data_IF_639440230678
#
_entry.id   IF_639440230678
#
_cell.length_a   1.000
_cell.length_b   1.000
_cell.length_c   1.000
_cell.angle_alpha   90.00
_cell.angle_beta   90.00
_cell.angle_gamma   90.00
#
_symmetry.space_group_name_H-M   'P 1'
#
loop_
_entity.id
_entity.type
_entity.pdbx_description
1 polymer ?
#
# COMPACT_ATOMS: atom_id res chain seq x y z
N UNK A 1 42.53 -61.67 12.02
CA UNK A 1 41.77 -61.00 10.84
C UNK A 1 42.04 -59.67 10.37
N UNK A 2 42.31 -59.92 8.63
CA UNK A 2 42.54 -58.71 8.34
C UNK A 2 41.04 -57.74 7.87
N UNK A 3 41.45 -56.60 8.97
CA UNK A 3 39.91 -55.75 8.67
C UNK A 3 39.93 -55.22 7.15
N UNK A 4 38.59 -55.52 6.43
CA UNK A 4 38.91 -55.13 5.11
C UNK A 4 38.26 -53.81 4.98
N UNK A 5 39.48 -53.00 4.04
CA UNK A 5 38.70 -51.42 3.83
C UNK A 5 37.71 -50.91 4.16
N UNK A 6 36.64 -49.96 4.76
CA UNK A 6 35.85 -49.41 4.59
C UNK A 6 36.05 -48.44 3.64
N UNK A 7 34.83 -48.17 3.00
CA UNK A 7 34.49 -46.86 1.66
C UNK A 7 34.50 -45.53 2.85
N UNK A 8 35.12 -44.65 2.15
CA UNK A 8 35.10 -43.11 2.74
C UNK A 8 33.97 -42.46 2.79
N UNK A 9 33.34 -41.75 3.08
CA UNK A 9 32.21 -40.82 3.33
C UNK A 9 32.29 -39.66 3.08
N UNK A 10 33.80 -39.23 2.72
CA UNK A 10 33.84 -38.27 1.81
C UNK A 10 33.68 -38.10 0.46
N UNK A 11 33.15 -36.73 0.18
CA UNK A 11 32.71 -36.20 -1.07
C UNK A 11 33.48 -35.74 -2.07
N UNK A 12 34.12 -36.26 -2.92
CA UNK A 12 35.39 -34.95 -3.58
C UNK A 12 34.02 -33.73 -4.01
N UNK A 13 35.30 -32.69 -4.55
CA UNK A 13 34.26 -31.15 -5.01
C UNK A 13 33.40 -32.04 -6.35
N UNK A 14 34.66 -32.18 -7.09
CA UNK A 14 33.67 -32.87 -8.11
C UNK A 14 33.11 -33.77 -8.43
N UNK A 15 32.96 -34.85 -7.73
CA UNK A 15 31.62 -35.53 -7.68
C UNK A 15 30.40 -34.69 -6.53
N UNK A 16 30.78 -33.81 -6.16
CA UNK A 16 29.90 -32.74 -5.47
C UNK A 16 29.25 -32.04 -6.86
N UNK A 17 29.86 -31.19 -7.63
CA UNK A 17 29.10 -30.16 -8.88
C UNK A 17 28.89 -31.10 -9.76
N UNK A 18 29.18 -32.70 -9.97
CA UNK A 18 28.46 -33.12 -10.29
C UNK A 18 27.25 -33.87 -10.51
N UNK A 19 26.91 -34.03 -9.01
CA UNK A 19 25.36 -34.23 -8.55
C UNK A 19 24.24 -33.10 -8.43
N UNK A 20 25.31 -31.77 -7.95
CA UNK A 20 24.33 -30.31 -8.38
C UNK A 20 23.91 -30.04 -9.94
N UNK A 21 24.83 -30.60 -10.83
CA UNK A 21 24.61 -30.69 -12.15
C UNK A 21 23.57 -31.38 -12.80
N UNK A 22 23.69 -32.71 -12.39
CA UNK A 22 22.39 -33.77 -12.70
C UNK A 22 21.22 -33.32 -12.02
N UNK A 23 21.26 -32.86 -11.06
CA UNK A 23 20.07 -33.00 -10.01
C UNK A 23 18.95 -31.25 -10.85
N UNK A 24 20.03 -30.53 -11.13
CA UNK A 24 19.48 -29.33 -11.91
C UNK A 24 18.55 -29.72 -13.42
N UNK A 25 19.59 -30.59 -13.44
CA UNK A 25 19.02 -30.86 -15.17
C UNK A 25 17.86 -31.72 -15.41
N UNK A 26 17.76 -33.01 -14.06
CA UNK A 26 16.66 -33.50 -14.16
C UNK A 26 15.33 -32.89 -13.69
N UNK A 27 15.41 -31.50 -12.79
CA UNK A 27 14.43 -30.96 -12.48
C UNK A 27 13.87 -30.12 -13.56
N UNK A 28 14.98 -29.56 -14.58
CA UNK A 28 14.58 -29.18 -15.59
C UNK A 28 13.49 -29.92 -16.94
N UNK A 29 14.01 -31.34 -17.04
CA UNK A 29 13.59 -31.34 -17.59
C UNK A 29 11.47 -32.59 -16.85
N UNK A 30 11.71 -32.90 -15.79
CA UNK A 30 10.58 -32.40 -14.98
C UNK A 30 9.54 -31.60 -15.38
N UNK A 31 9.88 -30.33 -15.11
CA UNK A 31 9.23 -29.10 -15.61
C UNK A 31 8.69 -29.28 -17.08
N UNK A 32 9.34 -29.86 -17.24
CA UNK A 32 9.41 -29.29 -19.59
C UNK A 32 8.23 -30.72 -19.43
N UNK A 33 8.37 -31.72 -18.80
CA UNK A 33 7.10 -33.23 -19.05
C UNK A 33 6.39 -32.54 -18.34
N UNK A 34 6.32 -32.00 -17.27
CA UNK A 34 5.01 -31.17 -16.68
C UNK A 34 4.29 -30.24 -17.13
N UNK A 35 4.92 -29.29 -18.71
CA UNK A 35 3.63 -28.39 -19.42
C UNK A 35 3.56 -29.29 -20.10
N UNK A 36 4.03 -30.62 -20.75
CA UNK A 36 3.59 -31.54 -21.69
C UNK A 36 2.23 -32.14 -21.33
N UNK A 37 1.97 -32.47 -20.40
CA UNK A 37 0.92 -32.85 -19.82
C UNK A 37 -0.18 -32.28 -18.65
N UNK A 38 -0.78 -30.97 -19.09
CA UNK A 38 -1.46 -29.87 -18.50
C UNK A 38 -2.30 -30.94 -17.38
N UNK A 39 -3.11 -32.16 -17.96
CA UNK A 39 -4.38 -33.30 -17.13
C UNK A 39 -3.92 -33.76 -16.15
N UNK A 40 -2.42 -34.06 -15.35
CA UNK A 40 -2.32 -34.63 -14.24
C UNK A 40 -2.88 -33.83 -13.32
N UNK A 41 -3.60 -32.21 -13.57
CA UNK A 41 -4.02 -31.91 -11.90
C UNK A 41 -5.52 -32.22 -11.78
N UNK A 42 -6.08 -33.51 -11.72
CA UNK A 42 -7.00 -33.68 -11.16
C UNK A 42 -6.96 -33.78 -9.50
N UNK A 43 -7.22 -32.73 -9.02
CA UNK A 43 -7.74 -32.49 -7.59
C UNK A 43 -7.64 -33.84 -7.28
N UNK A 44 -6.67 -34.75 -6.45
CA UNK A 44 -7.44 -35.77 -5.44
C UNK A 44 -8.39 -35.35 -5.33
N UNK A 45 -9.12 -36.51 -5.76
CA UNK A 45 -10.94 -37.10 -5.09
C UNK A 45 -10.27 -36.83 -3.42
N UNK A 46 -11.40 -36.03 -2.87
CA UNK A 46 -11.42 -35.84 -1.26
C UNK A 46 -11.58 -37.26 -1.21
N UNK A 47 -10.92 -37.66 0.19
CA UNK A 47 -10.90 -39.43 0.77
C UNK A 47 -12.17 -39.35 1.40
N UNK A 48 -12.86 -38.11 2.13
CA UNK A 48 -14.17 -37.78 2.27
C UNK A 48 -13.85 -38.60 3.98
N UNK A 49 -14.90 -38.09 4.67
CA UNK A 49 -15.12 -38.68 6.28
C UNK A 49 -15.05 -40.26 6.37
N UNK A 50 -13.99 -40.45 7.11
CA UNK A 50 -13.47 -42.08 7.58
C UNK A 50 -14.61 -42.91 8.25
N UNK A 51 -14.55 -43.69 7.95
CA UNK A 51 -15.98 -44.28 8.45
C UNK A 51 -15.53 -45.14 9.76
N UNK A 52 -14.52 -44.75 10.57
CA UNK A 52 -13.70 -44.63 12.19
C UNK A 52 -14.33 -43.46 12.87
N UNK A 53 -14.63 -42.58 12.33
CA UNK A 53 -15.30 -41.84 13.12
C UNK A 53 -16.11 -41.71 14.04
N UNK A 54 -16.19 -41.04 15.32
CA UNK A 54 -17.44 -41.67 16.68
C UNK A 54 -18.68 -41.12 15.73
N UNK A 55 -18.29 -39.30 15.47
CA UNK A 55 -19.07 -38.47 15.34
C UNK A 55 -19.78 -38.37 14.20
N UNK A 56 -19.39 -39.35 12.95
CA UNK A 56 -19.94 -39.19 11.82
C UNK A 56 -20.99 -39.02 11.55
N UNK A 57 -22.26 -39.67 12.07
CA UNK A 57 -23.56 -39.48 12.07
C UNK A 57 -24.12 -37.87 11.93
N UNK A 58 -23.39 -37.33 13.21
CA UNK A 58 -23.84 -35.70 13.68
C UNK A 58 -23.12 -34.84 12.80
N UNK A 59 -21.63 -35.04 12.12
CA UNK A 59 -21.02 -34.45 11.06
C UNK A 59 -22.33 -34.44 9.47
N UNK A 60 -22.57 -35.25 9.15
CA UNK A 60 -23.29 -35.21 7.90
C UNK A 60 -24.85 -34.78 8.57
N UNK A 61 -25.66 -34.78 9.57
CA UNK A 61 -26.62 -34.16 9.76
C UNK A 61 -26.71 -32.12 9.46
N UNK A 62 -25.18 -32.40 10.20
CA UNK A 62 -25.09 -30.20 10.46
C UNK A 62 -24.83 -30.40 8.94
N UNK A 63 -23.80 -31.06 8.29
CA UNK A 63 -23.69 -30.77 6.83
C UNK A 63 -25.22 -30.58 5.87
N UNK A 64 -26.06 -31.37 6.44
CA UNK A 64 -27.61 -31.87 4.96
C UNK A 64 -28.70 -30.60 5.92
N UNK A 65 -28.47 -30.02 7.04
CA UNK A 65 -28.68 -29.00 7.43
C UNK A 65 -28.35 -27.51 6.83
N UNK A 66 -27.46 -27.59 6.65
CA UNK A 66 -26.40 -26.60 6.12
C UNK A 66 -26.67 -26.37 5.14
N UNK A 67 -26.54 -27.41 4.08
CA UNK A 67 -27.55 -27.47 2.59
C UNK A 67 -28.62 -27.05 2.53
N UNK A 68 -29.59 -27.48 2.88
CA UNK A 68 -31.67 -27.22 3.19
C UNK A 68 -31.03 -25.75 3.31
N UNK A 69 -30.68 -24.99 4.63
CA UNK A 69 -30.99 -23.63 4.90
C UNK A 69 -30.58 -23.02 3.37
N UNK A 70 -28.88 -23.31 3.13
CA UNK A 70 -28.68 -22.65 1.84
C UNK A 70 -29.37 -22.79 0.45
N UNK A 71 -30.50 -23.97 0.02
CA UNK A 71 -31.41 -23.95 -0.65
C UNK A 71 -32.31 -23.13 -0.16
N UNK A 72 -33.09 -22.81 1.10
CA UNK A 72 -34.31 -22.07 0.99
C UNK A 72 -33.49 -20.58 0.90
N UNK A 73 -32.73 -20.28 1.39
CA UNK A 73 -32.13 -18.82 1.58
C UNK A 73 -32.11 -18.53 -0.05
N UNK A 74 -31.14 -19.50 -1.13
CA UNK A 74 -31.41 -19.33 -2.53
C UNK A 74 -32.73 -18.93 -3.00
N UNK A 75 -33.40 -19.94 -2.48
CA UNK A 75 -34.83 -20.02 -3.15
C UNK A 75 -35.65 -19.11 -2.82
N UNK A 76 -35.54 -17.92 -1.30
CA UNK A 76 -36.40 -17.27 -0.82
C UNK A 76 -35.65 -15.70 -1.77
N UNK A 77 -34.70 -15.65 -1.96
CA UNK A 77 -34.10 -14.64 -2.86
C UNK A 77 -34.21 -14.55 -4.34
N UNK A 78 -34.38 -16.14 -4.60
CA UNK A 78 -35.23 -16.00 -6.39
C UNK A 78 -36.47 -15.76 -6.02
N UNK A 79 -37.29 -15.79 -4.97
CA UNK A 79 -38.76 -15.37 -5.03
C UNK A 79 -38.69 -13.46 -4.72
N UNK A 80 -37.93 -13.06 -3.99
CA UNK A 80 -38.00 -11.74 -3.67
C UNK A 80 -37.24 -11.44 -5.07
N UNK A 81 -36.53 -11.54 -5.93
CA UNK A 81 -36.10 -10.95 -7.06
C UNK A 81 -36.96 -10.88 -8.17
N UNK A 82 -37.70 -11.94 -7.96
CA UNK A 82 -39.19 -12.03 -9.15
C UNK A 82 -40.31 -11.08 -8.61
N UNK A 83 -40.50 -11.47 -7.60
CA UNK A 83 -41.87 -10.32 -6.63
C UNK A 83 -41.28 -8.84 -6.95
N UNK A 84 -39.77 -8.30 -6.95
CA UNK A 84 -39.35 -6.88 -7.19
C UNK A 84 -39.58 -6.54 -8.82
N UNK A 85 -39.34 -7.58 -9.59
CA UNK A 85 -39.28 -7.44 -11.12
C UNK A 85 -40.70 -7.56 -11.47
N UNK A 86 -41.29 -8.28 -10.86
CA UNK A 86 -43.47 -7.91 -11.40
C UNK A 86 -43.59 -6.89 -10.54
N UNK A 87 -43.12 -6.46 -9.59
CA UNK A 87 -43.68 -5.24 -8.99
C UNK A 87 -43.49 -4.28 -10.10
N UNK A 88 -41.99 -4.24 -10.87
CA UNK A 88 -41.57 -2.93 -11.44
C UNK A 88 -42.54 -3.20 -12.82
N UNK A 89 -43.08 -4.29 -13.37
CA UNK A 89 -43.87 -4.61 -14.49
C UNK A 89 -45.33 -3.83 -14.31
N UNK A 90 -45.53 -3.29 -13.27
CA UNK A 90 -47.18 -2.71 -12.99
C UNK A 90 -47.29 -0.97 -12.61
N UNK A 91 -45.96 -0.61 -12.69
CA UNK A 91 -45.63 0.86 -12.26
C UNK A 91 -45.92 2.11 -13.51
N UNK A 92 -47.04 2.37 -12.95
CA UNK A 92 -47.37 3.84 -14.81
C UNK A 92 -46.25 5.03 -14.14
N UNK A 93 -45.73 5.54 -15.41
CA UNK A 93 -44.53 6.49 -15.37
C UNK A 93 -44.77 7.78 -14.73
N UNK A 94 -45.92 8.43 -14.08
CA UNK A 94 -46.43 9.17 -13.12
C UNK A 94 -46.02 8.55 -12.17
N UNK A 95 -46.50 7.51 -11.38
CA UNK A 95 -46.39 7.35 -10.00
C UNK A 95 -44.52 6.66 -9.83
N UNK A 96 -43.98 6.69 -10.62
CA UNK A 96 -42.29 6.40 -10.81
C UNK A 96 -42.10 7.86 -9.99
N UNK A 97 -42.49 9.44 -10.61
CA UNK A 97 -42.08 10.73 -10.80
C UNK A 97 -42.45 11.14 -9.64
N UNK A 98 -43.50 10.49 -9.10
CA UNK A 98 -44.24 11.02 -7.42
C UNK A 98 -43.46 10.59 -6.43
N UNK A 99 -42.85 9.25 -6.30
CA UNK A 99 -42.22 8.22 -5.21
C UNK A 99 -40.72 8.82 -5.52
N UNK A 100 -40.06 9.54 -6.70
CA UNK A 100 -38.83 10.27 -6.57
C UNK A 100 -39.02 11.20 -5.93
N UNK A 101 -39.63 12.41 -6.15
CA UNK A 101 -40.17 13.54 -5.56
C UNK A 101 -40.41 13.27 -4.36
N UNK A 102 -41.17 12.40 -3.68
CA UNK A 102 -41.34 11.98 -2.50
C UNK A 102 -40.18 11.83 -1.61
N UNK A 103 -39.51 10.89 -2.10
CA UNK A 103 -38.27 10.34 -1.64
C UNK A 103 -37.29 11.98 -1.24
N UNK A 104 -36.75 12.33 -2.00
CA UNK A 104 -36.56 13.61 -2.28
C UNK A 104 -36.52 14.38 -0.71
N UNK A 105 -37.73 14.81 -1.13
CA UNK A 105 -38.61 15.33 0.14
C UNK A 105 -38.20 14.71 1.61
N UNK A 106 -38.57 13.65 1.51
CA UNK A 106 -38.41 12.75 2.97
C UNK A 106 -36.46 12.69 2.97
N UNK A 107 -35.69 12.95 2.56
CA UNK A 107 -34.20 13.29 2.23
C UNK A 107 -33.74 14.47 2.88
N UNK A 108 -34.50 15.55 2.23
CA UNK A 108 -34.54 16.66 2.95
C UNK A 108 -35.10 17.45 4.19
N UNK A 109 -36.26 16.28 4.63
CA UNK A 109 -36.68 16.63 6.13
C UNK A 109 -35.49 16.02 7.20
N UNK A 110 -35.38 14.88 7.09
CA UNK A 110 -34.54 14.17 7.37
C UNK A 110 -32.89 14.44 7.93
N UNK A 111 -32.54 15.77 7.45
CA UNK A 111 -31.37 16.17 7.02
C UNK A 111 -31.05 17.54 8.35
N UNK A 112 -32.03 17.82 9.55
CA UNK A 112 -32.08 18.72 10.06
C UNK A 112 -32.61 18.27 11.10
N UNK A 113 -32.18 17.44 12.21
CA UNK A 113 -31.66 16.97 13.37
C UNK A 113 -30.30 17.09 13.85
N UNK A 114 -29.73 17.34 14.80
CA UNK A 114 -28.54 17.13 15.13
C UNK A 114 -27.79 16.33 15.60
N UNK A 115 -27.71 14.80 14.87
CA UNK A 115 -26.56 14.22 15.81
C UNK A 115 -26.55 12.92 14.83
N UNK A 116 -26.18 12.50 13.92
CA UNK A 116 -25.41 11.65 13.65
C UNK A 116 -23.56 12.17 12.42
N UNK A 117 -22.91 11.52 12.97
CA UNK A 117 -21.26 11.64 12.62
C UNK A 117 -21.41 11.05 11.16
N UNK A 118 -22.17 10.69 10.44
CA UNK A 118 -22.41 9.43 9.25
C UNK A 118 -21.82 10.39 7.83
N UNK A 119 -21.66 11.55 7.96
CA UNK A 119 -21.58 12.30 6.57
C UNK A 119 -20.13 12.80 6.12
N UNK A 120 -19.53 12.21 6.88
CA UNK A 120 -18.08 12.37 6.84
C UNK A 120 -17.25 11.17 6.40
N UNK A 121 -17.97 9.88 6.53
CA UNK A 121 -18.00 8.10 5.86
C UNK A 121 -17.63 8.01 4.68
N UNK A 122 -18.37 8.86 3.34
CA UNK A 122 -18.04 8.17 2.17
C UNK A 122 -16.78 8.44 1.64
N UNK A 123 -16.42 9.82 1.95
CA UNK A 123 -15.04 10.18 1.16
C UNK A 123 -13.72 9.39 1.34
N UNK A 124 -14.22 8.54 1.73
CA UNK A 124 -12.49 6.77 2.05
C UNK A 124 -12.24 6.68 0.89
N UNK A 125 -11.75 7.11 -0.22
CA UNK A 125 -11.89 6.34 -1.29
C UNK A 125 -10.47 5.68 -1.65
N UNK A 126 -10.66 4.32 -1.71
CA UNK A 126 -8.77 3.87 -2.08
C UNK A 126 -8.57 3.65 -3.83
N UNK A 127 -7.31 3.88 -4.07
CA UNK A 127 -7.49 3.72 -5.36
C UNK A 127 -6.55 2.68 -6.20
N UNK A 128 -7.72 1.31 -6.01
CA UNK A 128 -7.48 0.32 -6.26
C UNK A 128 -8.61 -0.81 -6.98
N UNK A 129 -9.64 0.90 -8.05
CA UNK A 129 -10.69 0.30 -8.10
C UNK A 129 -11.41 1.32 -9.01
N UNK A 130 -11.30 2.18 -10.24
CA UNK A 130 -11.70 2.23 -11.37
C UNK A 130 -12.13 1.03 -11.99
N UNK A 131 -12.95 0.38 -11.79
CA UNK A 131 -13.73 -1.60 -11.97
C UNK A 131 -13.86 -1.77 -11.01
N UNK A 132 -13.95 -1.89 -9.69
CA UNK A 132 -14.44 -3.76 -8.99
C UNK A 132 -14.99 -3.24 -8.00
N UNK A 133 -16.35 -3.24 -7.43
CA UNK A 133 -17.13 -3.56 -6.28
C UNK A 133 -16.87 -3.27 -5.00
N UNK A 134 -17.69 -2.05 -4.32
CA UNK A 134 -17.90 -1.65 -3.44
C UNK A 134 -18.04 -2.49 -1.68
N UNK A 135 -17.61 -3.38 -2.28
CA UNK A 135 -16.90 -4.68 -0.98
C UNK A 135 -15.92 -5.08 -0.78
N UNK A 136 -14.81 -4.86 -1.34
CA UNK A 136 -13.22 -4.70 -1.07
C UNK A 136 -13.05 -3.31 -0.04
N UNK A 137 -13.45 -2.20 -0.54
CA UNK A 137 -13.35 -0.67 -0.20
C UNK A 137 -13.99 -0.95 1.22
N UNK A 138 -14.91 -1.74 2.28
CA UNK A 138 -15.34 -1.24 3.21
C UNK A 138 -14.66 -2.39 3.75
N UNK A 139 -14.17 -3.55 3.32
CA UNK A 139 -13.31 -4.23 4.33
C UNK A 139 -11.19 -3.52 4.74
N UNK A 140 -11.17 -3.00 3.82
CA UNK A 140 -10.00 -1.94 4.01
C UNK A 140 -9.84 -1.06 5.15
N UNK A 141 -11.15 -0.57 5.03
CA UNK A 141 -11.40 1.10 6.14
C UNK A 141 -11.79 -0.44 7.40
N UNK A 142 -12.58 -0.89 7.37
CA UNK A 142 -12.67 -1.88 8.49
C UNK A 142 -11.40 -2.44 9.26
N UNK A 143 -10.55 -2.91 8.49
CA UNK A 143 -9.50 -3.14 9.15
C UNK A 143 -8.35 -2.31 9.36
N UNK A 144 -8.51 -0.81 9.26
CA UNK A 144 -8.00 0.36 8.86
C UNK A 144 -8.49 0.65 10.64
N UNK A 145 -9.93 0.39 11.20
CA UNK A 145 -10.19 1.11 12.06
C UNK A 145 -10.26 0.23 13.28
N UNK A 146 -10.28 -0.97 13.00
CA UNK A 146 -9.30 -1.86 13.92
C UNK A 146 -8.07 -1.78 14.48
N UNK A 147 -6.86 -1.29 13.79
CA UNK A 147 -5.88 -0.63 13.75
C UNK A 147 -5.72 0.12 14.87
N UNK A 148 -6.71 1.20 13.99
CA UNK A 148 -6.41 2.32 15.00
C UNK A 148 -7.34 2.27 16.67
N UNK A 149 -8.20 1.42 16.33
CA UNK A 149 -8.85 1.17 17.93
C UNK A 149 -7.99 0.22 18.83
N UNK A 150 -7.20 -0.29 18.24
CA UNK A 150 -6.15 -1.55 18.86
C UNK A 150 -4.79 -0.65 19.19
N UNK A 151 -4.36 0.33 18.49
CA UNK A 151 -3.65 0.45 18.92
C UNK A 151 -3.29 1.91 19.92
N UNK A 152 -2.14 1.89 20.42
CA UNK A 152 -1.71 2.94 22.05
C UNK A 152 -1.04 4.25 21.09
N UNK A 153 -0.02 4.30 20.16
CA UNK A 153 0.31 4.89 19.73
C UNK A 153 0.35 4.58 17.92
N UNK A 154 0.13 5.82 17.04
CA UNK A 154 -0.22 5.74 15.80
C UNK A 154 1.12 6.14 15.21
N UNK A 155 1.82 5.79 14.39
CA UNK A 155 2.82 6.08 13.35
C UNK A 155 2.13 6.25 11.86
N UNK A 156 1.41 7.61 11.61
CA UNK A 156 1.68 8.04 10.03
C UNK A 156 3.15 8.38 9.32
N UNK A 157 2.63 7.46 8.37
CA UNK A 157 4.38 7.52 7.39
C UNK A 157 3.87 8.24 6.21
N UNK A 158 5.01 8.93 6.20
CA UNK A 158 4.70 10.14 4.66
C UNK A 158 6.08 9.88 4.10
N UNK A 159 6.10 10.31 2.87
CA UNK A 159 7.27 10.21 1.96
C UNK A 159 7.64 11.50 1.88
N UNK A 160 9.24 11.41 1.78
CA UNK A 160 10.09 12.96 2.13
C UNK A 160 9.73 13.89 0.85
N UNK A 161 9.48 13.29 -0.49
CA UNK A 161 9.21 14.17 -1.33
C UNK A 161 8.03 15.19 -1.74
N UNK A 162 6.55 14.37 -0.74
CA UNK A 162 5.78 15.81 -0.52
C UNK A 162 4.82 15.50 0.74
N UNK A 163 5.61 15.74 1.60
CA UNK A 163 5.45 15.36 3.11
C UNK A 163 3.55 15.44 3.35
N UNK A 164 3.51 16.79 2.57
CA UNK A 164 1.63 17.77 2.47
C UNK A 164 0.82 16.60 1.95
N UNK A 165 1.14 16.41 0.68
CA UNK A 165 0.19 15.27 -0.04
C UNK A 165 0.39 13.63 0.43
N UNK A 166 0.95 13.32 0.88
CA UNK A 166 0.87 11.97 1.93
C UNK A 166 0.02 12.09 2.83
N UNK A 167 -0.03 13.14 3.74
CA UNK A 167 -0.82 13.90 5.04
C UNK A 167 -1.98 13.63 5.22
N UNK A 168 -2.51 13.24 6.26
CA UNK A 168 -4.10 12.62 6.22
C UNK A 168 -4.44 13.42 7.47
N UNK A 169 -5.39 14.63 7.18
CA UNK A 169 -5.81 15.37 8.50
C UNK A 169 -6.89 14.80 9.07
N UNK A 170 -7.77 14.27 8.40
CA UNK A 170 -9.06 14.01 8.56
C UNK A 170 -8.83 12.75 9.34
N UNK A 171 -7.91 11.79 9.04
CA UNK A 171 -7.36 10.56 9.99
C UNK A 171 -6.90 10.98 11.59
N UNK A 172 -6.13 12.03 11.61
CA UNK A 172 -5.72 12.73 12.67
C UNK A 172 -6.54 13.19 13.56
N UNK A 173 -7.76 13.96 13.08
CA UNK A 173 -9.28 14.58 13.80
C UNK A 173 -9.77 13.19 13.84
N UNK A 174 -9.74 12.07 13.27
CA UNK A 174 -10.17 10.98 13.92
C UNK A 174 -9.80 10.46 15.41
N UNK A 175 -8.68 9.90 15.08
CA UNK A 175 -7.62 9.73 16.21
C UNK A 175 -7.68 10.53 17.30
N UNK A 176 -8.21 11.89 17.09
CA UNK A 176 -7.85 12.61 18.25
C UNK A 176 -9.57 12.67 18.77
N UNK A 177 -10.31 12.34 18.02
CA UNK A 177 -11.92 12.50 18.80
C UNK A 177 -12.29 11.48 19.15
N UNK A 178 -11.45 9.95 18.99
CA UNK A 178 -11.78 8.97 19.25
C UNK A 178 -11.63 9.13 21.05
N UNK A 179 -11.67 9.96 21.84
CA UNK A 179 -11.21 10.25 23.22
C UNK A 179 -10.12 9.38 24.08
N UNK A 180 -9.80 8.78 23.29
CA UNK A 180 -8.79 7.65 23.72
C UNK A 180 -7.05 8.32 24.17
N UNK A 181 -6.73 9.59 23.99
CA UNK A 181 -5.76 9.71 24.15
C UNK A 181 -4.44 9.38 23.60
N UNK A 182 -4.50 8.95 22.08
CA UNK A 182 -3.39 8.41 21.64
C UNK A 182 -2.63 9.45 20.75
N UNK A 183 -1.59 8.63 20.98
CA UNK A 183 -0.13 9.72 20.70
C UNK A 183 0.00 9.33 19.32
N UNK A 184 0.13 10.51 17.93
CA UNK A 184 0.61 10.69 16.77
C UNK A 184 1.76 10.78 16.40
N UNK A 185 2.96 9.81 15.95
CA UNK A 185 3.93 10.59 15.50
C UNK A 185 3.92 10.15 14.11
N UNK A 186 5.00 11.10 13.32
CA UNK A 186 4.80 11.69 11.89
C UNK A 186 6.20 10.44 11.19
N UNK A 187 6.41 9.87 10.42
CA UNK A 187 7.54 9.40 9.82
C UNK A 187 7.69 9.91 8.68
N UNK A 188 9.18 10.29 8.63
CA UNK A 188 9.49 11.12 7.16
C UNK A 188 10.19 10.03 6.56
N UNK A 189 9.49 9.03 5.76
CA UNK A 189 10.12 7.94 5.00
C UNK A 189 10.88 8.45 3.74
N UNK A 190 11.91 8.10 3.19
CA UNK A 190 12.28 7.87 1.91
C UNK A 190 13.26 9.65 1.86
N UNK A 191 13.90 10.06 2.77
CA UNK A 191 15.02 10.85 3.07
C UNK A 191 15.89 10.99 1.87
N UNK A 192 16.65 9.45 1.47
CA UNK A 192 17.56 9.23 0.40
C UNK A 192 17.09 10.05 -1.13
N UNK A 193 15.98 10.29 -1.26
CA UNK A 193 15.62 11.26 -2.40
C UNK A 193 15.18 12.26 -2.26
N UNK A 194 15.53 13.20 -1.13
CA UNK A 194 15.71 14.38 -1.16
C UNK A 194 16.78 15.07 -0.70
N UNK A 195 17.16 16.57 -0.75
CA UNK A 195 18.88 16.56 -0.23
C UNK A 195 18.23 17.32 1.26
N UNK A 196 18.69 16.83 2.54
CA UNK A 196 18.94 16.91 3.69
C UNK A 196 18.40 18.75 4.02
N UNK A 197 18.96 19.17 3.34
CA UNK A 197 18.78 20.98 3.63
C UNK A 197 16.83 21.14 3.67
N UNK A 198 16.19 20.28 3.16
CA UNK A 198 15.13 19.90 2.30
C UNK A 198 14.44 19.29 3.60
N UNK A 199 15.16 18.05 3.32
CA UNK A 199 14.62 17.14 5.09
C UNK A 199 14.26 17.83 6.30
N UNK A 200 15.66 18.82 6.52
CA UNK A 200 15.60 19.64 7.84
C UNK A 200 14.73 20.59 8.06
N UNK A 201 13.85 21.43 6.56
CA UNK A 201 13.14 22.38 6.94
C UNK A 201 12.34 21.40 7.25
N UNK A 202 11.53 20.23 6.28
CA UNK A 202 10.33 19.40 6.22
C UNK A 202 10.34 19.06 8.15
N UNK A 203 11.20 18.63 8.65
CA UNK A 203 11.05 18.36 9.97
C UNK A 203 10.40 19.52 10.88
N UNK A 204 11.33 20.39 10.93
CA UNK A 204 10.94 21.59 11.85
C UNK A 204 9.26 22.15 11.52
N UNK A 205 8.75 21.92 9.98
CA UNK A 205 7.26 22.38 9.69
C UNK A 205 6.20 21.35 10.89
N UNK A 206 7.06 20.04 10.12
CA UNK A 206 6.05 19.17 10.89
C UNK A 206 5.89 18.84 12.03
N UNK A 207 7.49 19.10 13.15
CA UNK A 207 6.90 19.07 14.62
C UNK A 207 6.30 20.06 15.27
N UNK A 208 5.99 20.93 14.28
CA UNK A 208 4.92 21.97 15.12
C UNK A 208 3.90 21.48 15.66
N UNK A 209 2.98 20.32 14.84
CA UNK A 209 2.21 19.62 14.87
C UNK A 209 2.31 18.24 16.12
N UNK A 210 3.09 17.68 15.13
CA UNK A 210 3.32 16.44 15.79
C UNK A 210 4.91 15.97 15.69
N UNK A 211 5.44 15.11 17.22
CA UNK A 211 6.59 14.36 16.93
C UNK A 211 7.22 13.68 15.93
N UNK A 212 7.91 14.36 14.98
CA UNK A 212 8.46 14.15 13.38
C UNK A 212 9.75 13.21 13.65
N UNK A 213 9.75 12.16 13.44
CA UNK A 213 11.37 11.23 12.76
C UNK A 213 11.72 11.11 11.23
N UNK A 214 12.77 11.48 10.77
CA UNK A 214 13.08 11.49 9.69
C UNK A 214 13.90 9.93 9.68
N UNK A 215 13.16 9.29 8.72
CA UNK A 215 13.27 7.86 8.51
C UNK A 215 14.09 6.99 6.67
N UNK A 216 14.86 6.64 6.71
CA UNK A 216 15.48 6.04 5.73
C UNK A 216 15.67 4.40 5.87
N UNK A 217 14.45 3.58 4.98
CA UNK A 217 14.48 2.22 5.25
C UNK A 217 15.41 1.27 4.70
N UNK A 218 15.83 0.30 5.29
CA UNK A 218 16.88 -0.44 4.83
C UNK A 218 16.75 -1.14 2.97
N UNK A 219 17.53 -0.62 2.06
CA UNK A 219 17.38 -1.49 0.61
C UNK A 219 18.26 -2.97 1.21
N UNK A 220 18.81 -3.32 2.28
CA UNK A 220 19.71 -4.84 1.81
C UNK A 220 19.04 -5.85 1.51
N UNK A 221 19.83 -6.90 0.54
CA UNK A 221 18.74 -7.73 -0.01
C UNK A 221 18.81 -8.79 0.75
N UNK A 222 20.01 -9.03 1.90
CA UNK A 222 19.53 -9.93 2.88
C UNK A 222 18.25 -10.19 3.64
N UNK A 223 18.12 -11.00 4.17
CA UNK A 223 17.04 -11.32 5.09
C UNK A 223 16.57 -10.81 6.26
N UNK A 224 17.68 -11.34 7.03
CA UNK A 224 18.00 -10.95 8.65
C UNK A 224 18.97 -10.25 8.55
N UNK A 225 19.57 -10.01 9.92
CA UNK A 225 20.39 -8.86 10.54
C UNK A 225 20.85 -7.40 9.64
N UNK A 226 19.55 -6.71 9.14
CA UNK A 226 19.37 -5.57 8.30
C UNK A 226 20.18 -4.62 9.11
N UNK A 227 21.04 -4.26 9.14
CA UNK A 227 21.56 -3.06 9.62
C UNK A 227 21.42 -1.64 9.71
N UNK A 228 21.74 -1.14 11.07
CA UNK A 228 20.77 -0.08 11.50
C UNK A 228 22.07 0.55 11.57
N UNK A 229 22.15 1.92 10.59
CA UNK A 229 23.33 2.98 11.06
C UNK A 229 22.72 3.82 12.50
N UNK A 230 23.43 3.92 13.49
CA UNK A 230 23.44 4.63 14.92
C UNK A 230 23.72 6.11 14.92
N UNK A 231 24.04 6.36 13.71
CA UNK A 231 24.19 8.03 13.43
C UNK A 231 23.50 8.75 13.05
N UNK A 232 23.13 9.66 13.94
CA UNK A 232 22.17 10.59 13.57
C UNK A 232 21.98 11.23 12.24
N UNK A 233 20.93 11.36 11.60
CA UNK A 233 20.22 11.74 10.74
C UNK A 233 20.83 13.58 10.16
N UNK A 234 21.23 14.06 11.25
CA UNK A 234 21.73 15.38 11.08
C UNK A 234 22.93 15.50 10.99
N UNK A 235 23.84 14.15 10.83
CA UNK A 235 25.62 14.37 10.85
C UNK A 235 25.99 13.78 9.69
N UNK A 236 24.66 12.76 8.98
CA UNK A 236 25.20 12.29 7.93
C UNK A 236 25.71 12.81 6.70
N UNK A 237 26.84 12.78 5.95
CA UNK A 237 26.74 13.58 4.71
C UNK A 237 25.55 12.87 3.65
N UNK A 238 25.41 13.84 2.16
CA UNK A 238 24.79 13.17 1.36
C UNK A 238 24.51 12.25 0.83
N UNK A 239 26.36 12.31 0.16
CA UNK A 239 26.73 11.44 -0.77
C UNK A 239 26.71 9.61 0.10
N UNK A 240 26.63 9.73 1.77
CA UNK A 240 26.59 8.38 2.28
C UNK A 240 24.86 8.49 2.70
N UNK A 241 24.42 9.50 2.65
CA UNK A 241 22.53 9.55 2.56
C UNK A 241 21.90 8.77 1.21
N UNK A 242 22.17 8.75 0.40
CA UNK A 242 22.13 8.33 -1.51
C UNK A 242 22.79 6.90 -1.38
N UNK A 243 23.81 6.53 -1.16
CA UNK A 243 24.56 5.46 -1.00
C UNK A 243 24.74 4.04 0.00
N UNK A 244 24.20 4.61 0.75
CA UNK A 244 24.07 3.62 1.97
C UNK A 244 23.08 2.80 1.72
N UNK A 245 23.01 1.28 2.34
CA UNK A 245 21.78 0.28 2.34
C UNK A 245 21.21 0.54 3.34
N UNK A 246 21.89 1.08 4.70
CA UNK A 246 21.38 0.76 5.70
C UNK A 246 20.32 1.42 6.63
N UNK A 247 19.55 1.07 7.00
CA UNK A 247 18.68 2.06 7.93
C UNK A 247 18.77 3.38 8.72
N UNK A 248 18.46 4.06 8.78
CA UNK A 248 18.40 5.45 9.17
C UNK A 248 17.72 5.92 9.85
N UNK A 249 17.44 6.54 11.67
CA UNK A 249 16.54 6.63 12.07
C UNK A 249 15.44 6.07 13.16
N UNK A 250 16.21 4.81 13.06
CA UNK A 250 15.22 3.90 13.48
C UNK A 250 15.59 3.73 15.30
N UNK A 251 16.59 3.79 15.33
CA UNK A 251 17.26 3.60 16.58
C UNK A 251 16.15 5.07 17.23
N UNK A 252 16.33 6.20 16.93
CA UNK A 252 15.70 7.05 17.03
C UNK A 252 13.91 6.76 17.63
N UNK A 253 13.28 6.38 16.72
CA UNK A 253 12.48 5.93 16.29
C UNK A 253 11.78 4.85 18.05
N UNK A 254 12.58 3.70 17.94
CA UNK A 254 12.74 2.71 19.02
C UNK A 254 12.48 3.44 20.38
N UNK A 255 13.95 4.22 20.47
CA UNK A 255 13.92 4.84 21.55
C UNK A 255 12.63 6.14 22.19
N UNK A 256 12.28 6.97 21.06
CA UNK A 256 10.81 7.89 21.10
C UNK A 256 10.10 6.57 21.84
N UNK A 257 9.34 5.06 21.35
CA UNK A 257 8.42 4.09 21.60
C UNK A 257 8.82 3.73 23.11
N UNK A 258 10.03 3.33 23.20
CA UNK A 258 10.64 3.09 24.72
C UNK A 258 10.06 3.77 25.71
N UNK A 259 10.38 5.59 25.36
CA UNK A 259 9.87 6.53 26.35
C UNK A 259 8.60 6.53 26.25
N UNK A 260 8.27 6.59 25.77
CA UNK A 260 6.15 6.02 25.69
C UNK A 260 5.54 5.05 26.49
N UNK A 261 6.42 3.82 26.14
CA UNK A 261 6.35 2.96 27.27
C UNK A 261 6.41 2.71 28.40
N UNK A 262 7.40 3.59 28.73
CA UNK A 262 7.78 3.93 30.14
C UNK A 262 6.87 4.74 31.01
N UNK A 263 6.37 5.29 29.85
CA UNK A 263 4.79 6.80 30.86
C UNK A 263 3.48 5.72 30.94
N UNK A 264 3.23 4.92 29.80
CA UNK A 264 2.01 4.13 30.30
C UNK A 264 1.75 3.16 31.53
N UNK A 265 2.06 3.64 32.68
CA UNK A 265 2.04 2.96 34.21
C UNK A 265 1.17 1.78 34.63
N UNK A 266 0.63 0.69 33.38
CA UNK A 266 -0.31 -0.22 33.37
C UNK A 266 -0.27 -1.11 32.65
N UNK A 267 0.54 -1.38 31.28
CA UNK A 267 0.31 -2.26 30.12
C UNK A 267 2.00 -2.19 30.28
N UNK A 268 2.06 -3.76 29.66
CA UNK A 268 3.18 -4.38 30.10
C UNK A 268 3.91 -4.31 29.05
N UNK A 269 3.23 -4.33 27.37
CA UNK A 269 3.65 -4.16 25.85
C UNK A 269 2.31 -2.96 25.57
N UNK A 270 3.23 -2.03 24.73
CA UNK A 270 2.51 -1.20 24.25
C UNK A 270 1.91 -1.74 22.52
N UNK A 271 0.87 -1.30 21.83
CA UNK A 271 0.60 -1.59 20.18
C UNK A 271 0.98 -0.14 19.91
N UNK A 272 1.38 -0.57 18.63
CA UNK A 272 1.66 0.89 17.49
C UNK A 272 1.57 0.57 16.25
N UNK A 273 0.03 1.17 15.98
CA UNK A 273 -0.17 0.83 14.68
C UNK A 273 0.30 1.82 13.42
N UNK A 274 0.60 1.42 12.41
CA UNK A 274 1.20 1.51 11.04
C UNK A 274 0.38 2.39 10.44
N UNK A 275 0.17 3.23 9.29
CA UNK A 275 -0.84 3.75 8.60
C UNK A 275 0.03 4.62 7.53
N UNK A 276 -0.72 5.11 6.68
CA UNK A 276 -0.73 6.09 5.49
C UNK A 276 -0.95 5.10 4.18
N UNK A 277 -0.36 6.42 3.48
CA UNK A 277 -0.75 6.01 1.85
C UNK A 277 -0.02 4.56 1.38
N UNK A 278 -0.96 4.07 0.72
CA UNK A 278 -0.14 2.75 -0.31
C UNK A 278 1.27 2.99 -1.02
N UNK A 279 2.21 2.25 -0.86
CA UNK A 279 3.83 2.79 -1.56
C UNK A 279 4.68 3.27 -1.02
N UNK A 280 4.16 4.11 0.12
CA UNK A 280 5.15 5.38 1.10
C UNK A 280 6.33 4.40 1.90
N UNK A 281 6.77 2.73 2.03
CA UNK A 281 6.87 2.12 2.70
C UNK A 281 6.69 1.71 4.03
N UNK A 282 5.48 1.61 4.27
CA UNK A 282 5.10 0.98 5.98
C UNK A 282 5.45 -0.61 5.81
N UNK A 283 5.22 -1.03 5.43
CA UNK A 283 6.36 -2.54 5.42
C UNK A 283 7.29 -2.34 5.23
N UNK A 284 8.15 -1.39 4.76
CA UNK A 284 9.50 -1.38 4.53
C UNK A 284 10.27 -0.58 5.71
N UNK A 285 9.45 -0.32 7.01
CA UNK A 285 9.82 0.82 7.92
C UNK A 285 10.00 -0.43 9.48
N UNK A 286 9.11 -1.01 9.09
CA UNK A 286 8.48 -2.17 9.83
C UNK A 286 9.46 -3.75 9.78
N UNK A 287 10.02 -3.92 8.53
CA UNK A 287 11.35 -4.58 8.48
C UNK A 287 12.42 -4.14 8.81
N UNK A 288 12.66 -3.09 8.71
CA UNK A 288 13.79 -2.26 9.33
C UNK A 288 13.89 -1.99 10.36
N UNK A 289 13.04 -2.07 10.92
CA UNK A 289 12.83 -1.65 12.94
C UNK A 289 13.34 -3.13 12.97
N UNK A 290 12.58 -3.88 12.81
CA UNK A 290 12.61 -5.37 12.86
C UNK A 290 14.03 -6.39 13.03
N UNK A 291 15.01 -5.90 11.96
CA UNK A 291 16.38 -5.93 11.69
C UNK A 291 16.13 -7.15 10.36
N UNK A 292 14.86 -7.51 10.03
CA UNK A 292 13.87 -8.61 9.69
C UNK A 292 13.22 -8.47 8.32
N UNK A 293 13.06 -9.48 6.96
CA UNK A 293 11.93 -9.09 6.09
C UNK A 293 11.10 -10.06 6.81
N UNK A 294 10.07 -9.47 7.47
CA UNK A 294 8.55 -10.17 7.78
C UNK A 294 7.66 -9.83 7.31
N UNK A 295 7.45 -8.78 6.58
CA UNK A 295 6.49 -8.43 5.57
C UNK A 295 6.82 -8.26 4.31
N UNK A 296 6.23 -8.77 3.66
CA UNK A 296 5.95 -8.71 1.52
C UNK A 296 6.09 -7.18 1.08
N UNK A 297 7.46 -6.87 0.80
CA UNK A 297 7.18 -5.58 0.23
C UNK A 297 7.77 -5.65 -1.39
N UNK A 298 7.29 -4.36 -1.62
CA UNK A 298 6.91 -4.29 -3.45
C UNK A 298 6.51 -2.68 -3.87
N UNK A 299 6.78 -2.09 -5.32
CA UNK A 299 6.26 -1.07 -5.79
C UNK A 299 5.05 -1.16 -6.13
N UNK A 300 4.09 -2.40 -5.96
CA UNK A 300 2.80 -3.03 -6.38
C UNK A 300 1.30 -2.35 -5.35
N UNK A 301 0.86 -1.73 -5.74
CA UNK A 301 0.12 -1.82 -4.39
C UNK A 301 -1.10 -2.89 -4.15
N UNK A 302 -1.62 -2.60 -3.10
CA UNK A 302 -2.77 -3.78 -3.03
C UNK A 302 -1.48 -4.93 -2.63
N UNK A 303 -0.30 -5.06 -2.05
CA UNK A 303 0.34 -6.37 -1.48
C UNK A 303 0.36 -5.98 0.21
N UNK A 304 0.09 -5.49 0.82
CA UNK A 304 -0.37 -5.75 2.15
C UNK A 304 -2.13 -5.46 1.81
N UNK A 305 -2.58 -6.85 1.97
CA UNK A 305 -4.24 -6.75 2.53
C UNK A 305 -5.16 -6.94 4.08
N UNK A 306 -4.39 -7.51 4.71
CA UNK A 306 -4.78 -7.93 5.65
C UNK A 306 -3.82 -7.33 7.14
N UNK A 307 -4.71 -6.14 8.05
CA UNK A 307 -3.57 -6.11 9.29
C UNK A 307 -2.72 -7.13 9.90
N UNK A 308 -2.05 -7.01 10.16
CA UNK A 308 -0.87 -7.82 10.81
C UNK A 308 0.00 -7.37 12.07
N UNK A 309 -0.04 -8.67 12.77
CA UNK A 309 0.52 -8.06 14.18
C UNK A 309 2.15 -9.03 13.67
N UNK A 310 3.07 -7.88 14.90
CA UNK A 310 4.65 -8.18 14.44
C UNK A 310 5.16 -7.88 16.10
N UNK A 311 5.74 -8.88 16.48
CA UNK A 311 6.56 -8.89 17.75
C UNK A 311 8.15 -8.17 17.43
N UNK A 312 8.11 -6.74 17.89
CA UNK A 312 9.21 -5.56 17.55
C UNK A 312 10.12 -6.52 18.80
N UNK A 313 10.11 -6.28 20.25
CA UNK A 313 10.24 -6.67 21.11
C UNK A 313 9.34 -7.12 22.22
N UNK A 314 10.01 -7.31 23.30
CA UNK A 314 8.55 -7.68 24.46
C UNK A 314 7.61 -6.88 24.94
N UNK A 315 7.81 -5.76 24.96
CA UNK A 315 6.98 -4.32 25.38
C UNK A 315 6.70 -3.64 24.38
N UNK A 316 6.96 -3.47 23.06
CA UNK A 316 6.52 -3.26 21.29
C UNK A 316 5.97 -4.31 20.34
N UNK A 317 4.68 -3.79 20.02
CA UNK A 317 3.99 -5.06 19.21
C UNK A 317 3.54 -3.54 18.01
N UNK A 318 3.95 -4.07 16.60
CA UNK A 318 3.81 -3.33 15.69
C UNK A 318 2.38 -3.71 15.01
N UNK A 319 1.26 -3.07 14.21
CA UNK A 319 -0.02 -3.46 13.61
C UNK A 319 0.19 -3.02 12.43
N UNK A 320 1.04 -3.69 10.95
CA UNK A 320 0.79 -3.36 10.24
C UNK A 320 -0.49 -3.33 9.40
N UNK A 321 -0.75 -2.35 8.45
CA UNK A 321 -2.02 -2.04 8.56
C UNK A 321 -2.29 -2.11 6.65
N UNK A 322 -3.51 -2.26 6.07
CA UNK A 322 -3.29 -1.75 4.47
C UNK A 322 -2.86 -0.05 4.09
N UNK A 323 -2.52 0.09 2.90
CA UNK A 323 -2.37 1.10 2.50
C UNK A 323 -4.19 2.10 2.48
N UNK A 324 -4.07 3.08 2.47
CA UNK A 324 -5.44 4.01 2.21
C UNK A 324 -5.22 5.58 1.46
N UNK A 325 -5.93 5.47 0.80
CA UNK A 325 -6.45 7.01 0.28
C UNK A 325 -7.45 7.03 0.49
N UNK A 326 -7.57 8.27 1.16
CA UNK A 326 -8.60 9.51 1.19
C UNK A 326 -8.80 10.29 -0.38
N UNK A 327 -9.38 9.81 -1.00
CA UNK A 327 -9.84 11.04 -2.25
C UNK A 327 -11.13 11.89 -1.86
N UNK A 328 -10.96 12.91 -2.04
CA UNK A 328 -11.84 13.93 -1.54
C UNK A 328 -12.62 14.23 -3.13
N UNK A 329 -13.78 14.09 -3.35
CA UNK A 329 -14.62 13.93 -4.89
C UNK A 329 -14.39 15.63 -5.13
N UNK A 330 -13.34 15.84 -6.00
CA UNK A 330 -13.08 17.09 -6.29
C UNK A 330 -12.22 16.29 -7.78
N UNK A 331 -13.16 16.88 -8.80
CA UNK A 331 -12.16 17.40 -10.49
C UNK A 331 -10.96 16.26 -10.65
N UNK A 332 -10.82 16.26 -11.86
CA UNK A 332 -10.07 15.44 -13.17
C UNK A 332 -8.94 15.69 -12.54
N UNK A 333 -8.54 16.86 -11.91
CA UNK A 333 -7.01 17.18 -11.55
C UNK A 333 -6.47 16.51 -10.56
N UNK A 334 -7.13 16.15 -9.67
CA UNK A 334 -6.86 15.71 -8.34
C UNK A 334 -6.67 13.69 -8.68
N UNK A 335 -7.41 13.42 -9.41
CA UNK A 335 -7.44 12.09 -9.66
C UNK A 335 -5.39 11.69 -9.84
N UNK A 336 -5.07 12.50 -11.06
CA UNK A 336 -4.03 12.41 -11.64
C UNK A 336 -2.99 12.91 -10.58
N UNK A 337 -3.28 13.12 -9.45
CA UNK A 337 -2.50 13.44 -8.38
C UNK A 337 -2.13 12.34 -7.36
N UNK A 338 -3.58 11.82 -7.44
CA UNK A 338 -3.66 10.36 -6.97
C UNK A 338 -2.48 9.18 -7.41
N UNK A 339 -2.99 9.49 -8.75
CA UNK A 339 -2.09 8.48 -10.15
C UNK A 339 -0.65 8.39 -9.53
N UNK A 340 -0.16 10.08 -9.50
CA UNK A 340 1.20 9.90 -9.06
C UNK A 340 1.65 9.52 -8.19
N UNK A 341 0.78 9.21 -6.71
CA UNK A 341 1.56 8.80 -5.46
C UNK A 341 1.19 6.65 -5.45
N UNK A 342 1.88 6.48 -6.98
CA UNK A 342 1.00 5.37 -7.15
C UNK A 342 0.29 4.18 -6.42
N UNK A 343 -0.60 4.75 -6.47
CA UNK A 343 -1.69 4.26 -5.29
C UNK A 343 -3.01 3.13 -6.57
N UNK A 344 -2.84 3.45 -7.56
CA UNK A 344 -2.93 2.14 -8.72
C UNK A 344 -2.10 1.74 -9.32
N UNK A 345 -2.10 0.32 -9.88
CA UNK A 345 -1.34 -0.24 -10.64
C UNK A 345 -1.08 0.52 -11.69
N UNK A 346 0.38 0.59 -12.21
CA UNK A 346 0.37 1.13 -13.84
C UNK A 346 -0.01 0.75 -14.92
N UNK A 347 -0.11 -0.60 -14.50
CA UNK A 347 -0.47 -1.96 -15.94
C UNK A 347 -2.04 -1.46 -15.87
N UNK A 348 -2.60 -0.89 -15.17
CA UNK A 348 -4.29 -1.17 -15.14
C UNK A 348 -5.04 0.59 -15.32
N UNK A 349 -4.04 1.61 -15.80
CA UNK A 349 -4.32 3.03 -15.88
C UNK A 349 -4.71 2.57 -17.43
N UNK A 350 -6.15 3.64 -17.48
CA UNK A 350 -6.94 3.46 -18.78
C UNK A 350 -5.90 4.85 -19.59
N UNK A 351 -5.75 6.01 -18.71
CA UNK A 351 -5.16 7.15 -19.35
C UNK A 351 -3.43 7.27 -18.49
N UNK A 352 -2.58 6.98 -18.97
CA UNK A 352 -1.31 6.90 -18.48
C UNK A 352 -0.72 8.48 -18.76
N UNK A 353 -1.12 9.26 -19.68
CA UNK A 353 -0.57 10.57 -20.45
C UNK A 353 -0.89 11.71 -19.59
N UNK A 354 -2.47 11.54 -18.87
CA UNK A 354 -2.65 12.71 -17.81
C UNK A 354 -1.67 12.89 -16.71
N UNK A 355 -1.36 11.75 -15.84
CA UNK A 355 -0.39 11.16 -14.68
C UNK A 355 0.88 12.47 -15.45
N UNK A 356 1.45 12.28 -16.80
CA UNK A 356 2.84 12.61 -17.23
C UNK A 356 2.67 14.20 -17.31
N UNK A 357 1.27 14.71 -17.92
CA UNK A 357 1.46 16.22 -17.95
C UNK A 357 1.86 16.91 -17.06
N UNK A 358 1.23 16.12 -15.71
CA UNK A 358 1.35 16.68 -13.92
C UNK A 358 3.07 16.64 -13.76
N UNK A 359 3.60 15.42 -14.10
CA UNK A 359 4.84 15.47 -14.16
C UNK A 359 6.05 16.33 -15.00
N UNK A 360 5.68 16.73 -16.38
CA UNK A 360 6.15 17.54 -17.16
C UNK A 360 5.68 18.99 -16.62
N UNK A 361 4.72 19.24 -16.26
CA UNK A 361 4.65 20.59 -15.05
C UNK A 361 5.30 20.98 -14.05
N UNK A 362 4.95 19.78 -13.49
CA UNK A 362 6.35 19.87 -11.90
C UNK A 362 7.77 19.93 -12.11
N UNK A 363 8.10 19.61 -12.94
CA UNK A 363 9.67 19.27 -13.50
C UNK A 363 10.33 20.27 -14.52
N UNK A 364 11.78 20.73 -14.43
CA UNK A 364 12.01 21.71 -15.13
C UNK A 364 12.46 20.61 -16.77
N UNK A 365 12.02 21.30 -17.71
CA UNK A 365 11.79 20.50 -19.21
C UNK A 365 13.50 20.27 -19.20
N UNK A 366 14.34 21.26 -18.79
CA UNK A 366 16.20 20.73 -18.89
C UNK A 366 16.36 19.49 -18.23
N UNK A 367 15.97 19.05 -17.22
CA UNK A 367 16.24 18.12 -16.26
C UNK A 367 15.19 16.57 -16.85
N UNK A 368 14.23 16.93 -17.60
CA UNK A 368 13.60 15.39 -18.37
C UNK A 368 14.84 15.65 -19.64
N UNK A 369 14.81 16.58 -20.43
CA UNK A 369 15.70 16.70 -21.92
C UNK A 369 16.88 15.43 -21.22
N UNK A 370 17.60 15.80 -20.28
CA UNK A 370 18.90 15.70 -20.00
C UNK A 370 18.86 14.26 -19.47
N UNK A 371 17.97 13.62 -18.98
CA UNK A 371 17.31 12.02 -18.00
C UNK A 371 17.34 11.45 -19.56
N UNK A 372 16.15 12.03 -19.66
CA UNK A 372 16.12 10.35 -21.18
C UNK A 372 16.62 10.91 -22.09
N UNK A 373 17.91 11.85 -22.49
CA UNK A 373 18.61 11.85 -23.67
C UNK A 373 17.55 12.23 -24.94
N UNK A 374 16.88 13.13 -24.91
CA UNK A 374 15.66 13.89 -25.62
C UNK A 374 16.26 14.83 -25.87
N UNK A 375 16.07 15.45 -27.53
CA UNK A 375 15.40 17.05 -27.58
C UNK A 375 14.14 18.13 -26.70
N UNK A 376 14.97 19.23 -26.93
CA UNK A 376 13.55 20.10 -26.79
C UNK A 376 12.18 19.68 -27.89
N UNK A 377 11.53 19.40 -26.33
CA UNK A 377 9.97 18.49 -26.74
C UNK A 377 8.71 20.54 -26.56
N UNK A 378 7.99 20.35 -27.35
CA UNK A 378 7.12 21.74 -27.04
C UNK A 378 5.69 21.29 -26.04
N UNK A 379 5.39 20.24 -26.40
CA UNK A 379 4.21 19.54 -25.46
C UNK A 379 4.78 17.99 -25.17
N UNK A 380 4.06 17.79 -24.04
CA UNK A 380 3.96 16.23 -22.98
C UNK A 380 3.87 15.03 -24.68
N UNK A 381 2.63 14.98 -25.82
CA UNK A 381 2.61 14.40 -26.62
C UNK A 381 4.63 14.01 -27.44
N UNK A 382 4.58 15.32 -27.70
CA UNK A 382 6.26 15.29 -28.71
C UNK A 382 7.02 14.82 -27.57
N UNK A 383 7.18 15.14 -26.11
CA UNK A 383 8.34 14.45 -25.15
C UNK A 383 7.95 12.88 -25.09
N UNK A 384 6.40 12.14 -25.14
CA UNK A 384 6.37 10.88 -25.26
C UNK A 384 6.84 10.43 -26.27
N UNK A 385 6.78 11.25 -27.99
CA UNK A 385 7.30 10.35 -29.09
C UNK A 385 8.72 10.25 -29.26
N UNK A 386 9.27 11.41 -28.33
CA UNK A 386 10.70 11.30 -28.07
C UNK A 386 11.60 9.92 -27.23
N UNK A 387 10.66 9.78 -26.17
CA UNK A 387 10.88 9.17 -25.01
C UNK A 387 10.70 8.15 -25.63
N UNK A 388 9.72 7.90 -26.40
CA UNK A 388 9.26 6.27 -26.97
C UNK A 388 10.17 5.42 -28.20
N UNK A 389 10.92 6.49 -28.72
CA UNK A 389 11.79 6.42 -29.84
C UNK A 389 13.08 5.93 -28.81
N UNK A 390 13.72 7.26 -28.35
CA UNK A 390 14.79 6.51 -27.70
C UNK A 390 14.82 5.13 -26.72
N UNK A 391 13.50 4.61 -26.23
CA UNK A 391 13.87 3.74 -25.46
C UNK A 391 13.20 2.56 -26.70
N UNK A 392 13.24 2.63 -27.59
CA UNK A 392 12.84 1.62 -28.61
C UNK A 392 11.43 1.22 -28.17
N UNK A 393 10.64 1.85 -27.81
CA UNK A 393 9.46 1.72 -27.69
C UNK A 393 8.12 2.26 -29.01
N UNK A 394 8.12 1.06 -29.85
CA UNK A 394 7.12 1.25 -31.23
C UNK A 394 6.28 0.31 -31.45
N UNK A 395 5.39 0.85 -31.59
CA UNK A 395 4.18 -0.36 -32.38
C UNK A 395 4.30 -0.96 -33.76
N UNK A 396 3.53 -1.57 -34.64
CA UNK A 396 3.93 -2.12 -35.75
C UNK A 396 3.56 -1.12 -36.62
N UNK A 397 4.79 -1.34 -37.85
CA UNK A 397 4.76 -0.20 -38.72
C UNK A 397 5.62 1.19 -38.21
N UNK A 398 6.43 0.87 -37.12
CA UNK A 398 7.43 2.05 -36.70
C UNK A 398 6.85 3.39 -35.92
N UNK A 399 5.60 2.98 -35.36
CA UNK A 399 4.40 4.51 -34.96
C UNK A 399 4.97 4.42 -33.09
N UNK A 400 5.92 5.37 -32.86
CA UNK A 400 5.68 5.40 -31.89
C UNK A 400 4.62 4.96 -30.43
N UNK A 401 5.37 4.24 -29.58
CA UNK A 401 4.27 3.78 -28.78
C UNK A 401 4.06 4.90 -27.27
N UNK A 402 3.47 5.77 -27.25
CA UNK A 402 3.15 7.15 -26.68
C UNK A 402 2.58 6.28 -24.85
N UNK A 403 1.32 5.54 -24.80
CA UNK A 403 1.40 4.89 -23.55
C UNK A 403 2.36 4.28 -23.05
N UNK A 404 2.65 3.44 -23.93
CA UNK A 404 4.36 2.06 -23.50
C UNK A 404 5.31 3.51 -22.57
N UNK A 405 5.29 4.64 -23.33
CA UNK A 405 6.45 5.58 -22.66
C UNK A 405 6.07 6.35 -21.62
N UNK A 406 5.00 6.61 -21.37
CA UNK A 406 3.77 7.26 -20.41
C UNK A 406 4.27 6.25 -19.00
N UNK A 407 4.10 5.02 -19.17
CA UNK A 407 4.18 3.91 -17.99
C UNK A 407 5.35 3.69 -17.89
N UNK A 408 6.74 4.06 -18.60
CA UNK A 408 8.44 4.06 -18.55
C UNK A 408 8.06 5.61 -17.16
N UNK A 409 7.82 6.25 -17.71
CA UNK A 409 8.03 7.65 -17.16
C UNK A 409 7.17 7.62 -15.71
N UNK A 410 6.11 7.02 -15.67
CA UNK A 410 5.66 6.87 -14.18
C UNK A 410 6.42 5.73 -13.34
N UNK A 411 6.50 4.73 -13.81
CA UNK A 411 7.64 4.18 -12.85
C UNK A 411 8.83 4.15 -12.66
N UNK A 412 9.41 5.22 -13.48
CA UNK A 412 10.83 6.27 -13.32
C UNK A 412 10.37 7.43 -12.58
N UNK A 413 9.16 7.96 -12.09
CA UNK A 413 8.54 8.80 -11.36
C UNK A 413 8.46 8.11 -9.85
N UNK A 414 7.86 6.79 -10.11
CA UNK A 414 7.66 6.21 -8.70
C UNK A 414 9.00 5.39 -8.04
N UNK A 415 9.94 5.17 -8.59
CA UNK A 415 11.24 4.55 -8.31
C UNK A 415 12.24 5.72 -7.51
N UNK A 416 11.69 7.06 -7.85
CA UNK A 416 12.52 8.41 -7.61
C UNK A 416 13.85 8.20 -8.69
N UNK A 417 13.47 7.85 -9.60
CA UNK A 417 14.91 8.05 -10.53
C UNK A 417 14.43 9.66 -11.24
N UNK A 418 13.51 10.35 -11.27
CA UNK A 418 13.28 11.66 -11.42
C UNK A 418 13.08 12.15 -10.34
N UNK A 419 13.78 13.00 -10.11
CA UNK A 419 13.76 13.80 -8.55
C UNK A 419 12.77 14.62 -8.73
N UNK A 420 12.47 14.82 -7.90
CA UNK A 420 10.92 15.84 -7.51
C UNK A 420 11.13 15.78 -5.94
N UNK A 421 10.94 16.89 -5.25
CA UNK A 421 10.44 17.40 -3.98
C UNK A 421 9.89 18.80 -3.89
N UNK A 422 9.09 18.68 -2.81
CA UNK A 422 8.36 19.98 -2.86
C UNK A 422 9.52 20.70 -1.28
N UNK A 423 8.74 21.69 -1.31
CA UNK A 423 9.54 22.78 0.03
C UNK A 423 8.22 22.93 1.02
N UNK A 424 8.20 23.21 2.22
CA UNK A 424 7.69 23.23 3.03
C UNK A 424 7.40 24.84 2.89
N UNK A 425 5.69 25.03 2.78
CA UNK A 425 4.84 26.57 3.12
C UNK A 425 6.09 27.79 4.04
N UNK A 426 6.52 28.39 3.83
CA UNK A 426 7.01 29.52 3.77
C UNK A 426 5.67 30.41 5.48
N UNK A 427 5.97 30.26 6.84
CA UNK A 427 5.02 30.48 7.27
C UNK A 427 5.02 32.34 7.13
N UNK A 428 4.17 33.22 6.10
CA UNK A 428 3.98 34.43 5.77
C UNK A 428 3.36 34.52 7.31
N UNK A 429 4.30 35.54 8.14
CA UNK A 429 4.25 36.51 9.19
C UNK A 429 2.90 37.45 8.18
N UNK A 430 1.70 37.63 8.61
CA UNK A 430 1.27 38.25 7.91
C UNK A 430 1.26 39.48 9.15
N UNK A 431 2.10 40.15 9.20
CA UNK A 431 2.05 41.36 10.27
C UNK A 431 1.11 42.43 9.75
N UNK A 432 -0.54 42.18 10.13
CA UNK A 432 -1.18 43.12 10.31
C UNK A 432 -1.09 44.38 10.68
N UNK A 433 -0.54 45.24 9.93
CA UNK A 433 -0.15 46.47 10.47
C UNK A 433 -1.63 47.15 10.84
N UNK A 434 -2.25 46.91 12.20
CA UNK A 434 -2.93 47.81 12.66
C UNK A 434 -2.83 49.23 12.81
N UNK A 435 -3.34 49.67 11.77
CA UNK A 435 -3.02 51.74 11.66
C UNK A 435 -4.07 51.90 12.23
N UNK A 436 -3.86 52.44 13.52
CA UNK A 436 -4.40 53.64 14.34
C UNK A 436 -4.66 54.96 13.70
#
# INVERSE_FOLDING_TARGET
MVHKKTQSKRISCAKRYKIARKVAEHRRKERKEAKKNPRSNKLKKDPGIPNLWPFKHQLLNKIDQQKRKAEDEKQRQKEARNALFNKNRNINFSSLVEDASKRDVAFEENSKDPDSVEDDISTAMDAVAIGQKDNSRKAYYKEFREVIEAADVILEILDARDPLGYRTKEIEKMVNNSGSGKKIILILNKIDLVPRENVTQWLEYLRKDYPTVAFKSSTQTQRKNLGHSSLSTTKISDNKLQHSNECLGADDLIQLLKNYCRNCNIKTSIVVGVIGYPNVGKSSVINSLKRSKVCGVGATPGLTKHAQEIHLDKNIKLLDSPGIVFARDQGDDKNSEILLKNCVKIEQLDDPISPVELIVSRCSAQQLMNKYNVPMFRDVNDFLIHVARQRGKLKRGGIPNIDAAARIILQDWNSGNIPYFTTPPTSTITMEVENN
#
